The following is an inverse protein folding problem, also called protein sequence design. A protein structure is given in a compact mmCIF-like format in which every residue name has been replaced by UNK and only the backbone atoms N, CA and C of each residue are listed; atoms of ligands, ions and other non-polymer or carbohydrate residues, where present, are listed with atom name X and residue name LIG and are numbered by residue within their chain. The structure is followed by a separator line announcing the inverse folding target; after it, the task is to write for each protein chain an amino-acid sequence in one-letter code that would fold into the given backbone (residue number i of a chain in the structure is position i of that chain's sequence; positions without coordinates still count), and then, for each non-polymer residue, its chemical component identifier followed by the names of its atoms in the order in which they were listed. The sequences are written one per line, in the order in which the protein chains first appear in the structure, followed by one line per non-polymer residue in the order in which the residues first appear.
data_IF_802469049022
#
_entry.id   IF_802469049022
#
_cell.length_a   1.000
_cell.length_b   1.000
_cell.length_c   1.000
_cell.angle_alpha   90.00
_cell.angle_beta   90.00
_cell.angle_gamma   90.00
#
_symmetry.space_group_name_H-M   'P 1'
#
loop_
_entity.id
_entity.type
_entity.pdbx_description
1 polymer ?
#
# COMPACT_ATOMS: atom_id res chain seq x y z
N UNK A 1 0.54 -4.96 -4.63
CA UNK A 1 -0.13 -4.40 -6.28
C UNK A 1 -1.63 -4.30 -5.92
N UNK A 2 -2.10 -3.27 -5.92
CA UNK A 2 -3.38 -2.97 -6.17
C UNK A 2 -4.20 -3.08 -7.22
N UNK A 3 -3.27 -3.62 -8.80
CA UNK A 3 -3.44 -3.95 -9.84
C UNK A 3 -3.51 -2.07 -10.52
N UNK A 4 -3.57 -0.89 -10.04
CA UNK A 4 -3.40 -0.19 -10.23
C UNK A 4 -1.53 0.53 -10.75
N UNK A 5 -1.19 0.93 -11.63
CA UNK A 5 -0.53 1.36 -12.37
C UNK A 5 0.67 1.57 -11.28
N UNK A 6 0.15 3.00 -10.40
CA UNK A 6 1.55 3.19 -9.38
C UNK A 6 1.83 2.17 -8.90
N UNK A 7 1.38 0.87 -8.36
CA UNK A 7 1.81 -0.42 -7.56
C UNK A 7 2.45 -1.77 -9.09
N UNK A 8 2.09 -1.14 -10.05
CA UNK A 8 3.00 -1.95 -10.88
C UNK A 8 4.40 -1.04 -11.42
N UNK A 9 4.79 0.22 -11.40
CA UNK A 9 5.48 1.06 -11.45
C UNK A 9 6.66 1.09 -10.19
N UNK A 10 5.85 0.86 -8.83
CA UNK A 10 6.80 0.65 -8.28
C UNK A 10 7.13 -0.81 -7.79
N UNK A 11 6.88 -1.59 -8.87
CA UNK A 11 7.10 -3.34 -8.63
C UNK A 11 8.24 -3.35 -9.53
N UNK A 12 7.94 -2.12 -10.87
CA UNK A 12 8.90 -2.47 -11.53
C UNK A 12 10.23 -1.68 -11.47
N UNK A 13 10.52 -0.65 -10.59
CA UNK A 13 11.23 0.05 -10.60
C UNK A 13 12.53 -0.57 -9.32
N UNK A 14 11.95 -1.24 -8.32
CA UNK A 14 12.70 -2.50 -7.06
C UNK A 14 13.37 -3.46 -7.92
N UNK A 15 12.19 -4.16 -9.15
CA UNK A 15 13.09 -5.18 -9.59
C UNK A 15 14.36 -4.40 -10.86
N UNK A 16 14.00 -3.66 -11.30
CA UNK A 16 15.38 -2.36 -12.00
C UNK A 16 16.60 -2.48 -11.53
N UNK A 17 15.98 -2.33 -9.84
CA UNK A 17 17.11 -1.62 -9.07
C UNK A 17 18.01 -2.75 -8.12
N UNK A 18 17.58 -4.22 -8.97
CA UNK A 18 17.93 -5.36 -8.80
C UNK A 18 17.71 -6.38 -7.49
N UNK A 19 16.24 -5.42 -6.74
CA UNK A 19 15.48 -6.52 -5.52
C UNK A 19 14.86 -7.43 -6.04
N UNK A 20 15.23 -8.56 -5.39
CA UNK A 20 14.04 -9.79 -5.46
C UNK A 20 12.79 -9.37 -5.19
N UNK A 21 11.87 -9.01 -5.84
CA UNK A 21 10.69 -8.79 -5.60
C UNK A 21 9.43 -9.74 -5.84
N UNK A 22 8.76 -10.03 -4.84
CA UNK A 22 7.31 -10.59 -4.60
C UNK A 22 6.30 -9.90 -4.58
N UNK A 23 4.83 -10.05 -5.77
CA UNK A 23 3.64 -8.75 -5.38
C UNK A 23 2.73 -9.86 -4.49
N UNK A 24 2.03 -9.09 -3.88
CA UNK A 24 1.13 -9.04 -2.82
C UNK A 24 -0.19 -8.21 -3.09
N UNK A 25 -1.31 -8.69 -3.16
CA UNK A 25 -2.90 -8.14 -2.96
C UNK A 25 -3.01 -8.85 -1.61
N UNK A 26 -4.25 -7.53 -2.14
CA UNK A 26 -5.65 -7.96 -1.10
C UNK A 26 -6.42 -7.88 -1.22
N UNK A 27 -7.21 -9.42 -0.79
CA UNK A 27 -8.42 -9.04 -1.07
C UNK A 27 -9.49 -8.62 0.24
N UNK A 28 -10.25 -7.66 -0.14
CA UNK A 28 -10.64 -6.77 0.65
C UNK A 28 -12.39 -6.88 0.88
N UNK A 29 -13.08 -7.73 -0.31
CA UNK A 29 -14.42 -7.70 -1.04
C UNK A 29 -14.49 -9.05 -1.16
N UNK A 30 -16.00 -9.54 -0.63
CA UNK A 30 -16.26 -11.38 -1.65
C UNK A 30 -16.81 -10.81 -2.88
N UNK A 31 -16.46 -11.38 -4.05
CA UNK A 31 -16.69 -11.51 -5.22
C UNK A 31 -18.75 -11.75 -5.26
N UNK A 32 -19.29 -12.10 -4.65
CA UNK A 32 -20.96 -12.03 -4.52
C UNK A 32 -21.53 -10.95 -4.63
N UNK A 33 -20.40 -10.07 -3.57
CA UNK A 33 -21.46 -8.39 -3.09
C UNK A 33 -21.35 -7.41 -4.57
N UNK A 34 -20.22 -7.43 -5.09
CA UNK A 34 -20.34 -6.60 -6.29
C UNK A 34 -21.39 -6.58 -7.45
N UNK A 35 -22.20 -7.73 -7.60
CA UNK A 35 -22.84 -7.95 -9.08
C UNK A 35 -23.70 -6.52 -8.96
N UNK A 36 -24.43 -5.79 -7.92
CA UNK A 36 -25.42 -4.62 -7.70
C UNK A 36 -24.75 -3.50 -7.96
N UNK A 37 -23.40 -3.06 -7.93
CA UNK A 37 -23.04 -1.44 -7.63
C UNK A 37 -21.65 -1.53 -9.05
N UNK A 38 -21.57 -0.30 -9.16
CA UNK A 38 -20.73 -0.01 -10.42
C UNK A 38 -18.96 -0.22 -9.37
N UNK A 39 -19.02 -1.22 -9.07
CA UNK A 39 -17.83 -0.87 -7.95
C UNK A 39 -16.60 -1.56 -8.21
N UNK A 40 -15.82 -0.81 -8.85
CA UNK A 40 -14.42 -0.96 -9.40
C UNK A 40 -13.89 -2.38 -8.57
N UNK A 41 -13.74 -3.79 -9.18
CA UNK A 41 -13.67 -4.81 -8.54
C UNK A 41 -12.78 -5.46 -8.10
N UNK A 42 -12.31 -5.67 -7.05
CA UNK A 42 -11.47 -6.36 -5.99
C UNK A 42 -10.75 -7.51 -7.04
N UNK A 43 -11.61 -8.54 -7.31
CA UNK A 43 -10.99 -9.42 -8.19
C UNK A 43 -10.59 -9.27 -9.50
N UNK A 44 -11.53 -8.54 -10.06
CA UNK A 44 -10.85 -7.90 -11.50
C UNK A 44 -9.54 -6.93 -11.30
N UNK A 45 -9.14 -6.77 -10.35
CA UNK A 45 -8.10 -5.86 -9.38
C UNK A 45 -6.60 -6.58 -9.28
N UNK A 46 -6.96 -7.79 -8.97
CA UNK A 46 -5.73 -8.85 -8.34
C UNK A 46 -5.41 -9.50 -9.43
N UNK A 47 -6.84 -9.93 -10.87
CA UNK A 47 -6.02 -10.48 -11.44
C UNK A 47 -5.54 -9.59 -12.41
N UNK A 48 -5.33 -7.84 -12.76
CA UNK A 48 -4.36 -6.98 -13.51
C UNK A 48 -3.23 -7.02 -12.53
N UNK A 49 -3.12 -7.40 -10.94
CA UNK A 49 -1.99 -7.52 -10.31
C UNK A 49 -1.08 -8.76 -11.38
N UNK A 50 -1.88 -9.70 -10.89
CA UNK A 50 -0.83 -11.23 -11.32
C UNK A 50 -0.78 -11.29 -12.41
N UNK A 51 -1.15 -10.57 -13.82
CA UNK A 51 -0.69 -10.47 -14.75
C UNK A 51 -0.12 -9.56 -15.32
N UNK A 52 0.36 -8.19 -14.33
CA UNK A 52 1.37 -7.25 -14.79
C UNK A 52 2.37 -8.01 -14.01
N UNK A 53 2.56 -9.07 -12.64
CA UNK A 53 3.29 -9.42 -12.46
C UNK A 53 4.27 -10.32 -13.42
N UNK A 54 3.22 -11.48 -13.72
CA UNK A 54 3.59 -12.29 -14.64
C UNK A 54 4.72 -11.65 -15.61
N UNK A 55 4.25 -10.66 -16.33
CA UNK A 55 4.87 -9.95 -17.38
C UNK A 55 6.32 -9.12 -16.66
N UNK A 56 6.58 -8.90 -15.31
CA UNK A 56 7.47 -8.29 -14.79
C UNK A 56 8.11 -9.77 -14.54
N UNK A 57 7.82 -10.54 -14.22
CA UNK A 57 8.64 -12.59 -14.33
C UNK A 57 8.71 -12.28 -12.54
N UNK A 58 7.67 -11.67 -11.43
CA UNK A 58 8.08 -11.65 -10.65
C UNK A 58 6.75 -12.80 -9.61
N UNK A 59 6.98 -13.44 -8.85
CA UNK A 59 5.76 -14.02 -7.86
C UNK A 59 5.08 -12.84 -7.42
N UNK A 60 2.96 -13.60 -7.48
CA UNK A 60 2.50 -12.85 -6.56
C UNK A 60 1.74 -13.78 -5.94
N UNK A 61 1.34 -13.32 -5.32
CA UNK A 61 0.30 -13.58 -3.78
C UNK A 61 -1.02 -13.18 -3.67
N UNK A 62 -2.18 -13.56 -2.91
CA UNK A 62 -3.42 -12.96 -2.28
C UNK A 62 -3.36 -13.09 -1.24
N UNK A 63 -3.37 -12.32 -0.22
CA UNK A 63 -3.80 -12.23 1.44
C UNK A 63 -5.55 -12.13 1.28
N UNK A 64 -6.36 -12.60 2.00
CA UNK A 64 -7.60 -12.58 2.78
C UNK A 64 -7.29 -11.80 3.46
N UNK A 65 -7.40 -10.47 3.59
CA UNK A 65 -8.16 -9.39 4.63
C UNK A 65 -9.30 -9.21 5.09
N UNK A 66 -10.74 -9.60 4.55
CA UNK A 66 -11.76 -8.99 4.88
C UNK A 66 -12.12 -8.76 5.64
N UNK A 67 -12.00 -9.52 6.90
CA UNK A 67 -12.87 -9.67 7.99
C UNK A 67 -12.00 -8.79 8.77
N UNK A 68 -10.74 -8.47 9.03
CA UNK A 68 -9.57 -7.42 9.50
C UNK A 68 -10.29 -5.78 8.98
N UNK A 69 -10.47 -5.84 7.27
CA UNK A 69 -11.00 -4.71 6.61
C UNK A 69 -12.35 -4.52 6.67
N UNK A 70 -13.54 -4.97 7.15
CA UNK A 70 -14.78 -4.78 7.41
C UNK A 70 -14.64 -4.28 8.65
N UNK A 71 -14.27 -5.03 9.91
CA UNK A 71 -14.21 -4.99 11.44
C UNK A 71 -12.86 -2.98 11.28
N UNK A 72 -12.14 -3.26 11.14
CA UNK A 72 -11.77 -1.98 11.22
C UNK A 72 -11.25 -0.55 11.02
N UNK A 73 -12.11 -1.19 9.64
CA UNK A 73 -12.54 -0.05 8.19
C UNK A 73 -13.79 0.56 7.75
N UNK A 74 -14.55 -0.37 7.67
CA UNK A 74 -16.04 -0.65 6.97
C UNK A 74 -16.99 -0.42 8.43
N UNK A 75 -17.04 -0.96 9.80
CA UNK A 75 -17.66 -0.31 10.77
C UNK A 75 -17.49 0.83 11.44
N UNK A 76 -16.37 1.32 11.35
CA UNK A 76 -15.59 2.54 12.10
C UNK A 76 -16.28 3.62 10.71
N UNK A 77 -16.06 3.13 9.63
CA UNK A 77 -16.76 4.58 8.40
C UNK A 77 -18.65 4.15 8.76
N UNK A 78 -19.13 3.47 8.59
CA UNK A 78 -20.87 3.17 8.70
C UNK A 78 -20.66 4.36 10.28
N UNK A 79 -20.40 4.00 11.27
CA UNK A 79 -20.68 4.17 12.74
C UNK A 79 -20.26 6.24 12.26
N UNK A 80 -19.19 6.10 12.10
CA UNK A 80 -19.11 7.87 11.92
C UNK A 80 -20.05 8.50 11.18
N UNK A 81 -20.97 8.06 10.46
CA UNK A 81 -21.15 8.68 9.69
C UNK A 81 -22.66 8.31 10.01
N UNK A 82 -22.91 7.35 10.89
CA UNK A 82 -24.52 7.18 11.66
C UNK A 82 -24.22 8.37 12.78
N UNK A 83 -23.01 8.91 13.00
CA UNK A 83 -22.80 9.79 14.34
C UNK A 83 -22.74 11.67 13.31
N UNK A 84 -23.00 11.23 12.31
CA UNK A 84 -22.87 12.94 11.93
C UNK A 84 -21.46 13.44 11.57
N UNK A 85 -20.19 12.53 11.37
CA UNK A 85 -19.17 12.29 11.28
C UNK A 85 -18.35 12.68 9.64
N UNK A 86 -17.62 12.96 9.35
CA UNK A 86 -16.98 12.35 7.79
C UNK A 86 -15.75 11.84 8.44
N UNK A 87 -15.46 10.42 8.02
CA UNK A 87 -14.72 9.67 8.13
C UNK A 87 -13.53 9.79 7.25
N UNK A 88 -12.08 9.31 7.47
CA UNK A 88 -11.01 8.74 6.24
C UNK A 88 -10.71 7.55 6.53
N UNK A 89 -11.85 6.44 5.52
CA UNK A 89 -10.86 4.80 5.99
C UNK A 89 -10.11 4.83 5.10
N UNK A 90 -9.28 5.45 4.56
CA UNK A 90 -7.96 5.74 4.14
C UNK A 90 -7.05 5.43 4.93
N UNK A 91 -7.17 6.14 5.94
CA UNK A 91 -6.05 6.24 7.19
C UNK A 91 -6.52 5.07 8.25
N UNK A 92 -7.53 4.44 8.49
CA UNK A 92 -7.52 3.78 8.88
C UNK A 92 -6.79 1.88 8.57
N UNK A 93 -7.12 2.15 7.03
CA UNK A 93 -6.15 1.47 5.98
C UNK A 93 -5.28 0.98 6.17
N UNK A 94 -4.22 2.12 6.19
CA UNK A 94 -2.71 1.91 6.09
C UNK A 94 -3.06 1.50 7.60
N UNK A 95 -3.51 2.23 8.58
CA UNK A 95 -3.25 2.14 10.10
C UNK A 95 -3.57 0.34 10.58
N UNK A 96 -4.43 -0.08 9.75
CA UNK A 96 -4.53 -1.71 10.60
C UNK A 96 -4.56 -2.37 9.75
N UNK A 97 -4.84 -2.22 8.44
CA UNK A 97 -4.67 -3.35 7.12
C UNK A 97 -3.22 -3.64 6.53
N UNK A 98 -3.06 -2.40 6.15
CA UNK A 98 -1.67 -2.76 4.66
C UNK A 98 -0.36 -2.60 5.28
N UNK A 99 -0.39 -1.41 6.40
CA UNK A 99 1.21 -1.83 6.85
C UNK A 99 1.44 -3.28 7.62
N UNK A 100 0.35 -3.53 8.61
CA UNK A 100 0.38 -4.50 9.47
C UNK A 100 0.83 -5.64 9.24
N UNK A 101 -0.16 -5.88 7.61
CA UNK A 101 -0.09 -7.41 6.95
C UNK A 101 1.26 -7.82 5.92
N UNK A 102 1.50 -5.65 5.36
CA UNK A 102 2.73 -6.15 5.04
C UNK A 102 3.88 -6.69 5.93
N UNK A 103 4.34 -6.04 6.67
CA UNK A 103 4.62 -6.19 7.78
C UNK A 103 5.21 -7.52 8.37
N UNK A 104 4.17 -8.18 9.12
CA UNK A 104 3.91 -9.62 9.18
C UNK A 104 4.17 -10.84 7.77
N UNK A 105 3.63 -10.47 7.15
CA UNK A 105 4.10 -11.26 5.64
C UNK A 105 6.07 -10.90 5.31
N UNK A 106 6.47 -10.03 5.54
CA UNK A 106 7.78 -9.42 5.12
C UNK A 106 8.22 -10.33 6.60
N UNK A 107 7.75 -10.71 7.55
CA UNK A 107 8.25 -11.48 9.10
C UNK A 107 8.55 -12.74 8.19
N UNK A 108 7.15 -13.56 7.69
CA UNK A 108 7.15 -14.82 7.79
C UNK A 108 7.96 -15.47 6.22
N UNK A 109 8.06 -14.27 5.43
CA UNK A 109 9.18 -14.44 3.79
C UNK A 109 10.11 -14.01 4.43
N UNK A 110 11.00 -13.63 5.61
CA UNK A 110 12.30 -13.00 5.19
C UNK A 110 12.61 -12.11 4.58
N UNK A 111 11.15 -11.29 4.02
CA UNK A 111 11.70 -10.21 3.42
C UNK A 111 12.45 -9.07 4.04
N UNK A 112 13.36 -8.25 3.34
CA UNK A 112 13.97 -7.22 4.03
C UNK A 112 13.13 -6.26 4.14
N UNK A 113 12.63 -6.00 3.15
CA UNK A 113 11.75 -4.57 3.32
C UNK A 113 9.96 -4.62 2.50
N UNK A 114 9.31 -3.36 3.04
CA UNK A 114 7.98 -3.62 1.88
C UNK A 114 8.32 -2.74 1.40
N UNK A 115 7.51 -2.38 0.36
CA UNK A 115 7.09 -1.47 -0.19
C UNK A 115 5.44 -1.29 -1.06
N UNK A 116 5.45 -0.01 -1.26
CA UNK A 116 4.24 0.67 -1.71
C UNK A 116 4.31 1.69 -2.93
N UNK A 117 3.17 1.81 -3.82
CA UNK A 117 3.27 2.74 -4.97
C UNK A 117 2.59 3.62 -4.07
N UNK A 118 2.87 4.07 -3.05
CA UNK A 118 2.37 5.76 -2.31
C UNK A 118 3.45 6.88 -3.01
N UNK A 119 2.97 8.13 -3.29
CA UNK A 119 4.11 9.23 -2.80
C UNK A 119 4.31 9.38 -2.37
N UNK A 120 4.94 9.54 -1.04
CA UNK A 120 5.54 9.72 -0.09
C UNK A 120 7.39 9.71 -0.01
N UNK A 121 8.09 9.46 0.94
CA UNK A 121 9.61 9.59 1.03
C UNK A 121 9.96 8.99 2.38
N UNK A 122 10.87 8.00 2.73
CA UNK A 122 11.94 8.03 4.07
C UNK A 122 12.90 8.79 4.00
N UNK A 123 13.25 9.41 5.24
CA UNK A 123 14.52 9.66 5.03
C UNK A 123 15.22 9.46 6.75
N UNK A 124 16.13 8.66 7.01
CA UNK A 124 17.09 8.75 8.27
C UNK A 124 17.85 9.91 8.21
N UNK A 125 17.52 10.04 9.42
CA UNK A 125 17.66 11.25 9.92
C UNK A 125 18.10 11.20 11.76
N UNK A 126 19.63 11.89 12.10
CA UNK A 126 20.43 11.59 13.60
C UNK A 126 21.62 11.26 13.48
N UNK A 127 22.54 10.72 14.84
CA UNK A 127 23.61 10.13 14.75
C UNK A 127 22.83 8.72 15.02
N UNK A 128 24.01 7.71 14.56
CA UNK A 128 23.61 6.56 14.76
C UNK A 128 22.90 5.84 16.01
N UNK A 129 22.90 6.45 17.30
CA UNK A 129 22.56 6.23 18.37
C UNK A 129 21.32 6.65 18.70
N UNK A 130 21.07 7.32 17.90
CA UNK A 130 19.36 8.51 17.81
C UNK A 130 19.23 8.71 16.61
N UNK A 131 18.88 7.77 15.70
CA UNK A 131 18.78 7.19 14.25
C UNK A 131 17.18 7.42 14.37
N UNK A 132 16.20 8.11 13.47
CA UNK A 132 15.15 7.85 13.08
C UNK A 132 14.34 8.03 12.08
N UNK A 133 13.96 7.15 11.27
CA UNK A 133 13.19 7.26 9.84
C UNK A 133 12.03 8.33 9.95
N UNK A 134 12.22 9.45 9.15
CA UNK A 134 11.12 10.65 8.72
C UNK A 134 10.37 9.96 7.83
N UNK A 135 9.08 10.37 8.30
CA UNK A 135 8.43 10.32 7.00
C UNK A 135 8.43 11.41 6.08
N UNK A 136 8.87 12.33 4.28
CA UNK A 136 8.59 12.89 4.20
C UNK A 136 7.39 12.98 2.98
N UNK A 137 6.94 14.34 2.71
CA UNK A 137 5.81 14.55 1.24
C UNK A 137 7.09 14.11 0.39
N UNK A 138 6.07 13.24 -0.53
CA UNK A 138 6.65 13.18 -2.27
C UNK A 138 7.28 14.10 -2.80
N UNK A 139 7.79 14.12 -3.80
CA UNK A 139 8.05 15.67 -4.90
C UNK A 139 7.39 16.23 -5.40
N UNK A 140 6.54 15.60 -5.76
CA UNK A 140 5.27 15.87 -6.60
C UNK A 140 4.48 15.85 -5.43
N UNK A 141 4.15 17.43 -5.23
CA UNK A 141 3.21 18.08 -3.87
C UNK A 141 1.30 17.89 -4.38
N UNK A 142 1.21 17.89 -5.74
CA UNK A 142 -0.36 17.66 -6.33
C UNK A 142 -0.58 15.83 -5.76
N UNK A 143 0.12 15.33 -5.68
CA UNK A 143 0.30 13.40 -5.70
C UNK A 143 0.62 13.55 -4.38
N UNK A 144 1.56 13.82 -3.05
CA UNK A 144 1.82 13.60 -2.16
C UNK A 144 0.41 12.98 -1.46
N UNK A 145 1.11 11.81 -0.97
CA UNK A 145 0.44 10.95 -0.16
C UNK A 145 0.72 10.72 1.26
N UNK A 146 1.86 11.33 1.93
CA UNK A 146 2.03 11.39 3.49
C UNK A 146 1.38 11.55 4.51
N UNK A 147 0.19 12.78 3.91
CA UNK A 147 -1.19 12.88 5.14
C UNK A 147 -1.53 11.39 5.08
N UNK A 148 -1.89 10.29 4.02
CA UNK A 148 -2.56 9.26 5.03
C UNK A 148 -1.64 8.42 5.49
N UNK A 149 -0.36 8.81 5.70
CA UNK A 149 0.50 7.71 6.34
C UNK A 149 1.02 8.29 7.51
N UNK A 150 0.50 9.43 8.29
CA UNK A 150 1.00 10.00 9.80
C UNK A 150 0.43 8.71 10.76
N UNK A 151 -0.14 7.93 10.19
CA UNK A 151 -0.05 6.58 11.72
C UNK A 151 0.70 5.96 11.43
N UNK A 152 1.73 5.93 10.54
CA UNK A 152 3.07 4.82 10.59
C UNK A 152 3.77 4.77 11.96
N UNK A 153 4.24 3.78 12.41
CA UNK A 153 4.90 3.62 13.32
C UNK A 153 6.68 3.82 13.04
N UNK A 154 7.70 3.85 13.89
CA UNK A 154 9.24 3.66 13.42
C UNK A 154 9.04 2.22 13.11
N UNK A 155 8.87 1.67 13.68
CA UNK A 155 8.90 0.05 13.28
C UNK A 155 8.69 0.01 11.37
N UNK A 156 7.35 0.27 11.27
CA UNK A 156 6.64 0.36 9.56
C UNK A 156 7.62 1.10 8.88
N UNK A 157 7.90 2.26 9.27
CA UNK A 157 8.48 3.49 8.38
C UNK A 157 9.74 2.82 8.19
N UNK A 158 10.73 2.16 9.08
CA UNK A 158 12.10 1.53 9.20
C UNK A 158 12.48 0.66 8.03
N UNK A 159 11.32 -0.09 7.77
CA UNK A 159 10.31 -1.72 6.63
C UNK A 159 10.31 -1.18 5.97
N UNK A 160 9.99 0.50 5.14
CA UNK A 160 8.92 0.54 4.41
C UNK A 160 9.74 1.20 3.07
N UNK A 161 9.71 1.08 1.73
CA UNK A 161 10.43 2.01 1.13
C UNK A 161 9.48 2.95 0.12
N UNK A 162 9.39 3.64 -0.81
CA UNK A 162 8.16 4.41 -1.45
C UNK A 162 8.93 4.58 -2.93
N UNK A 163 9.01 3.54 -3.48
CA UNK A 163 9.68 3.61 -5.39
C UNK A 163 9.29 5.09 -5.90
N UNK A 164 8.23 5.64 -5.96
CA UNK A 164 7.41 6.34 -6.44
C UNK A 164 7.14 7.84 -5.93
N UNK A 165 8.41 7.74 -4.17
CA UNK A 165 8.41 8.88 -4.14
C UNK A 165 9.21 10.75 -4.21
N UNK A 166 9.98 10.00 -5.59
CA UNK A 166 10.91 10.98 -6.18
C UNK A 166 10.64 11.38 -7.46
N UNK A 167 9.26 10.68 -7.79
CA UNK A 167 8.81 11.06 -9.22
C UNK A 167 7.39 11.69 -9.37
N UNK A 168 7.29 12.49 -9.93
CA UNK A 168 5.67 13.00 -10.31
C UNK A 168 4.87 12.32 -11.22
N UNK A 169 3.63 12.66 -11.17
CA UNK A 169 2.58 11.13 -11.81
C UNK A 169 2.71 11.47 -13.21
N UNK A 170 3.27 12.06 -13.94
CA UNK A 170 3.36 12.47 -15.34
C UNK A 170 4.60 10.65 -15.27
N UNK A 171 5.57 11.22 -15.22
CA UNK A 171 6.97 10.10 -14.96
C UNK A 171 6.11 8.49 -14.91
N UNK A 172 5.63 8.38 -14.28
CA UNK A 172 4.42 7.13 -13.68
C UNK A 172 3.57 6.65 -14.90
N UNK A 173 3.07 7.48 -16.08
CA UNK A 173 2.15 6.82 -16.90
C UNK A 173 3.02 7.09 -18.65
N UNK A 174 4.20 7.84 -18.46
CA UNK A 174 5.06 7.76 -19.72
C UNK A 174 5.77 6.23 -19.76
#
# INVERSE_FOLDING_TARGET
MSGGVDSSVAAYLLKKDGYEVIGLSFELWDRRDVKKFNTCCSAETVEIAKSVAGKLGIEHYTIDVRDAFYRYVIEDFCDSYIAGSTPNPCILCNKYIKFDFLLQEAKETGTDVIATGHYARTCRAGTSDKSRVLLKKGVDFRKDQSYVLYVMTQEQLSKTVFPLGDMRKEETRA
#
